data_IF_107261168132
#
_entry.id   IF_107261168132
#
_cell.length_a   1.000
_cell.length_b   1.000
_cell.length_c   1.000
_cell.angle_alpha   90.00
_cell.angle_beta   90.00
_cell.angle_gamma   90.00
#
_symmetry.space_group_name_H-M   'P 1'
#
loop_
_entity.id
_entity.type
_entity.pdbx_description
1 polymer ?
#
# COMPACT_ATOMS: atom_id res chain seq x y z
N UNK A 1 4.06 17.97 -23.33
CA UNK A 1 2.47 18.10 -23.86
C UNK A 1 1.77 17.97 -23.01
N UNK A 2 1.09 18.72 -22.75
CA UNK A 2 0.08 18.13 -21.03
C UNK A 2 -1.27 17.46 -21.87
N UNK A 3 -1.50 16.28 -20.96
CA UNK A 3 -2.50 15.62 -21.03
C UNK A 3 -4.23 16.61 -21.64
N UNK A 4 -4.05 17.63 -20.97
CA UNK A 4 -4.53 18.40 -20.89
C UNK A 4 -4.62 19.17 -22.37
N UNK A 5 -4.10 19.51 -23.61
CA UNK A 5 -4.04 19.61 -24.65
C UNK A 5 -4.54 18.81 -25.71
N UNK A 6 -4.42 17.64 -25.35
CA UNK A 6 -4.87 16.34 -26.16
C UNK A 6 -6.45 16.65 -26.06
N UNK A 7 -7.31 16.27 -25.12
CA UNK A 7 -8.33 16.53 -24.59
C UNK A 7 -9.19 18.07 -25.56
N UNK A 8 -8.31 18.86 -25.45
CA UNK A 8 -8.88 19.98 -25.95
C UNK A 8 -9.05 20.08 -27.34
N UNK A 9 -7.86 19.23 -27.97
CA UNK A 9 -8.00 19.33 -29.18
C UNK A 9 -9.03 18.24 -29.91
N UNK A 10 -9.49 17.11 -28.73
CA UNK A 10 -10.46 15.89 -29.44
C UNK A 10 -11.78 17.22 -29.02
N UNK A 11 -12.03 17.95 -28.07
CA UNK A 11 -13.02 18.30 -27.80
C UNK A 11 -13.39 19.40 -29.44
N UNK A 12 -12.48 20.30 -29.83
CA UNK A 12 -12.88 20.63 -30.41
C UNK A 12 -13.05 20.19 -31.82
N UNK A 13 -11.90 19.14 -32.27
CA UNK A 13 -12.33 18.23 -33.70
C UNK A 13 -13.78 17.80 -33.52
N UNK A 14 -14.37 17.31 -32.30
CA UNK A 14 -15.70 16.94 -31.95
C UNK A 14 -16.57 17.80 -32.04
N UNK A 15 -17.10 19.18 -31.58
CA UNK A 15 -17.67 19.93 -31.67
C UNK A 15 -17.80 20.70 -33.30
N UNK A 16 -16.46 20.74 -34.09
CA UNK A 16 -16.66 20.64 -35.28
C UNK A 16 -16.94 19.90 -36.02
N UNK A 17 -16.87 18.89 -35.77
CA UNK A 17 -17.75 17.51 -36.68
C UNK A 17 -19.28 17.74 -36.26
N UNK A 18 -19.81 17.58 -35.10
CA UNK A 18 -20.79 18.00 -34.67
C UNK A 18 -21.94 19.34 -34.74
N UNK A 19 -20.94 20.31 -35.17
CA UNK A 19 -21.56 21.46 -35.44
C UNK A 19 -22.10 21.30 -37.15
N UNK A 20 -21.02 20.89 -38.38
CA UNK A 20 -21.53 20.05 -39.16
C UNK A 20 -22.84 19.18 -39.47
N UNK A 21 -22.50 18.20 -38.38
CA UNK A 21 -23.73 17.47 -38.62
C UNK A 21 -25.00 17.71 -38.20
N UNK A 22 -25.34 18.93 -37.09
CA UNK A 22 -26.16 19.73 -36.45
C UNK A 22 -26.69 20.14 -38.12
N UNK A 23 -26.06 20.83 -38.99
CA UNK A 23 -26.61 21.29 -40.29
C UNK A 23 -27.30 20.09 -41.29
N UNK A 24 -27.35 18.57 -41.14
CA UNK A 24 -27.91 18.24 -42.01
C UNK A 24 -29.10 17.79 -40.88
N UNK A 25 -30.04 17.34 -42.06
CA UNK A 25 -31.16 16.49 -42.10
C UNK A 25 -31.20 16.01 -40.62
N UNK A 26 -32.94 16.32 -40.18
CA UNK A 26 -33.04 15.69 -38.58
C UNK A 26 -33.11 14.02 -38.45
N UNK A 27 -32.92 13.50 -39.56
CA UNK A 27 -33.53 12.06 -39.75
C UNK A 27 -31.31 11.41 -39.17
N UNK A 28 -30.68 12.35 -39.94
CA UNK A 28 -29.34 11.97 -39.27
C UNK A 28 -28.83 12.47 -38.14
N UNK A 29 -29.23 13.92 -37.92
CA UNK A 29 -28.75 14.10 -36.04
C UNK A 29 -29.83 13.21 -35.25
N UNK A 30 -30.99 12.42 -35.64
CA UNK A 30 -31.07 11.86 -34.22
C UNK A 30 -30.40 10.54 -34.64
N UNK A 31 -29.84 9.84 -35.76
CA UNK A 31 -28.84 8.77 -35.84
C UNK A 31 -27.58 9.25 -34.75
N UNK A 32 -26.99 10.22 -35.26
CA UNK A 32 -25.73 10.84 -34.94
C UNK A 32 -25.77 10.66 -33.43
N UNK A 33 -26.70 11.43 -33.12
CA UNK A 33 -27.07 11.12 -31.29
C UNK A 33 -27.16 9.78 -30.67
N UNK A 34 -27.77 9.03 -31.34
CA UNK A 34 -27.53 7.65 -30.66
C UNK A 34 -26.25 7.09 -30.49
N UNK A 35 -25.45 7.29 -31.78
CA UNK A 35 -24.21 6.69 -31.44
C UNK A 35 -23.56 7.61 -30.65
N UNK A 36 -23.33 8.75 -30.36
CA UNK A 36 -22.77 9.22 -29.73
C UNK A 36 -23.40 8.99 -28.37
N UNK A 37 -24.56 8.84 -27.74
CA UNK A 37 -25.03 8.14 -26.59
C UNK A 37 -24.42 6.97 -25.97
N UNK A 38 -24.55 6.15 -27.75
CA UNK A 38 -23.84 4.90 -27.00
C UNK A 38 -22.25 4.81 -27.29
N UNK A 39 -21.46 5.64 -27.87
CA UNK A 39 -20.25 6.09 -27.34
C UNK A 39 -19.61 6.17 -26.19
N UNK A 40 -20.32 6.80 -25.33
CA UNK A 40 -20.43 7.50 -24.15
C UNK A 40 -20.89 6.89 -22.90
N UNK A 41 -21.82 5.28 -23.10
CA UNK A 41 -21.78 4.03 -22.66
C UNK A 41 -20.67 2.93 -22.81
N UNK A 42 -19.92 3.67 -23.56
CA UNK A 42 -18.68 2.59 -24.32
C UNK A 42 -17.83 3.22 -23.51
N UNK A 43 -17.30 4.52 -23.08
CA UNK A 43 -16.36 4.78 -22.21
C UNK A 43 -16.26 4.94 -20.47
N UNK A 44 -15.09 4.07 -20.25
CA UNK A 44 -14.80 4.46 -18.88
C UNK A 44 -15.26 6.03 -17.90
N UNK A 45 -16.53 6.30 -18.22
CA UNK A 45 -16.61 7.80 -17.87
C UNK A 45 -16.57 7.90 -16.57
N UNK A 46 -15.75 8.02 -15.52
CA UNK A 46 -15.28 8.19 -13.70
C UNK A 46 -16.07 9.48 -14.02
N UNK A 47 -17.33 9.55 -12.93
CA UNK A 47 -17.70 10.90 -12.57
C UNK A 47 -16.62 11.79 -12.27
N UNK A 48 -17.14 13.31 -12.06
CA UNK A 48 -16.12 14.47 -11.24
C UNK A 48 -16.24 14.16 -10.09
N UNK A 49 -16.86 13.60 -9.31
CA UNK A 49 -17.51 13.24 -8.23
C UNK A 49 -16.37 11.84 -7.38
N UNK A 50 -16.59 11.10 -8.30
CA UNK A 50 -15.43 10.27 -8.06
C UNK A 50 -14.46 10.15 -8.21
N UNK A 51 -14.09 10.73 -8.85
CA UNK A 51 -12.45 11.25 -9.06
C UNK A 51 -12.15 12.05 -7.42
N UNK A 52 -12.68 13.32 -7.44
CA UNK A 52 -12.56 13.40 -5.96
C UNK A 52 -12.57 13.11 -4.99
N UNK A 53 -13.47 12.04 -4.87
CA UNK A 53 -13.31 11.36 -3.95
C UNK A 53 -12.05 10.19 -3.75
N UNK A 54 -11.71 9.62 -4.81
CA UNK A 54 -10.13 9.03 -4.77
C UNK A 54 -9.33 9.81 -4.34
N UNK A 55 -9.33 11.18 -4.99
CA UNK A 55 -8.17 12.01 -4.55
C UNK A 55 -8.55 12.21 -3.37
N UNK A 56 -9.40 12.49 -2.42
CA UNK A 56 -9.30 12.57 -0.93
C UNK A 56 -8.64 11.36 -0.31
N UNK A 57 -9.07 10.39 -0.84
CA UNK A 57 -8.58 8.84 0.03
C UNK A 57 -7.61 8.92 -0.38
N UNK A 58 -6.49 9.31 -1.76
CA UNK A 58 -5.37 9.24 -1.87
C UNK A 58 -4.18 10.50 -0.87
N UNK A 59 -5.30 11.73 -0.91
CA UNK A 59 -4.29 12.14 0.67
C UNK A 59 -4.58 11.93 1.76
N UNK A 60 -5.39 11.65 2.47
CA UNK A 60 -5.35 11.00 3.73
C UNK A 60 -4.53 9.42 3.90
N UNK A 61 -4.40 8.85 2.42
CA UNK A 61 -3.37 7.63 2.76
C UNK A 61 -2.23 8.65 2.74
N UNK A 62 -1.79 9.45 2.04
CA UNK A 62 -0.12 9.75 2.45
C UNK A 62 0.21 10.50 3.52
N UNK A 63 -0.74 11.40 3.94
CA UNK A 63 -1.03 11.72 5.52
C UNK A 63 -1.14 10.83 6.29
N UNK A 64 -1.45 8.94 6.17
CA UNK A 64 -1.21 8.01 7.30
C UNK A 64 0.18 7.32 7.55
N UNK A 65 0.48 7.47 6.03
CA UNK A 65 2.01 6.90 5.70
C UNK A 65 3.15 7.75 6.18
N UNK A 66 3.39 8.91 5.82
CA UNK A 66 3.58 10.12 6.44
C UNK A 66 3.73 10.27 8.02
N UNK A 67 2.23 9.80 9.11
CA UNK A 67 2.49 9.88 10.33
C UNK A 67 3.49 8.32 10.84
N UNK A 68 3.20 7.27 9.74
CA UNK A 68 3.86 6.09 10.19
C UNK A 68 5.18 5.95 9.82
N UNK A 69 5.29 6.83 9.43
CA UNK A 69 7.00 6.45 8.64
C UNK A 69 7.57 7.64 9.67
N UNK A 70 7.37 8.71 10.69
CA UNK A 70 7.36 9.40 12.09
C UNK A 70 7.84 8.49 13.26
N UNK A 71 6.41 7.72 13.26
CA UNK A 71 6.28 6.83 14.40
C UNK A 71 7.58 5.94 14.25
N UNK A 72 7.96 5.16 13.28
CA UNK A 72 8.67 4.57 13.11
C UNK A 72 10.39 4.90 13.02
N UNK A 73 10.53 6.04 13.29
CA UNK A 73 11.66 6.82 12.81
C UNK A 73 12.06 6.94 14.63
N UNK A 74 11.16 7.28 15.43
CA UNK A 74 11.15 7.76 16.68
C UNK A 74 11.66 6.24 17.43
N UNK A 75 10.76 5.15 17.19
CA UNK A 75 11.06 3.86 17.45
C UNK A 75 12.39 3.90 17.00
N UNK A 76 12.68 3.31 16.07
CA UNK A 76 14.60 3.12 15.57
C UNK A 76 15.28 4.27 16.19
N UNK A 77 15.32 5.53 16.74
CA UNK A 77 16.25 5.86 17.22
C UNK A 77 15.76 5.69 18.90
N UNK A 78 14.29 5.51 19.32
CA UNK A 78 14.76 5.08 20.98
C UNK A 78 15.62 3.61 20.78
N UNK A 79 15.19 2.53 19.84
CA UNK A 79 15.52 1.98 20.23
C UNK A 79 17.23 2.31 20.28
N UNK A 80 18.25 2.70 19.18
CA UNK A 80 19.73 3.15 18.99
C UNK A 80 19.86 3.63 20.48
N UNK A 81 19.13 4.80 20.83
CA UNK A 81 19.35 5.12 22.01
C UNK A 81 19.59 4.18 23.16
N UNK A 82 18.95 3.40 23.11
CA UNK A 82 18.88 2.54 24.07
C UNK A 82 19.65 1.04 24.00
N UNK A 83 20.46 0.75 22.65
CA UNK A 83 21.72 0.06 22.35
C UNK A 83 22.65 0.70 22.84
N UNK A 84 23.02 2.15 22.30
CA UNK A 84 23.88 2.92 22.84
C UNK A 84 24.16 3.42 24.58
N UNK A 85 23.54 3.28 25.23
CA UNK A 85 23.92 3.09 26.13
C UNK A 85 24.87 3.04 27.26
N UNK A 86 25.43 3.94 27.33
CA UNK A 86 27.10 3.76 27.84
C UNK A 86 27.32 2.85 29.20
N UNK A 87 28.05 1.19 28.49
CA UNK A 87 29.30 0.99 29.30
C UNK A 87 30.41 1.83 29.63
N UNK A 88 30.07 2.33 30.68
CA UNK A 88 30.84 2.85 31.67
C UNK A 88 32.21 1.97 31.94
N UNK A 89 33.76 2.72 32.27
CA UNK A 89 34.51 1.42 31.90
C UNK A 89 34.68 0.65 33.36
N UNK A 90 35.27 -0.64 33.11
CA UNK A 90 35.88 -1.43 33.60
C UNK A 90 37.41 -1.66 33.61
N UNK A 91 38.70 -1.70 34.17
CA UNK A 91 39.52 -1.34 33.99
C UNK A 91 39.98 -2.34 33.83
N UNK A 92 41.55 -2.34 33.20
CA UNK A 92 42.48 -2.64 32.83
C UNK A 92 42.60 -4.18 33.86
N UNK A 93 42.55 -5.93 33.12
CA UNK A 93 43.12 -6.82 33.79
C UNK A 93 44.18 -7.28 32.61
N UNK A 94 45.37 -7.04 32.79
CA UNK A 94 46.15 -7.60 32.14
C UNK A 94 46.46 -9.00 32.36
N UNK A 95 46.51 -10.00 32.01
CA UNK A 95 47.07 -11.17 32.03
C UNK A 95 47.07 -11.24 30.41
N UNK A 96 48.35 -11.22 29.89
CA UNK A 96 48.88 -11.96 28.84
C UNK A 96 49.56 -13.38 29.42
N UNK A 97 48.91 -14.13 28.20
CA UNK A 97 49.59 -15.82 28.06
C UNK A 97 48.91 -16.06 26.56
N UNK A 98 49.68 -15.85 25.63
CA UNK A 98 50.46 -16.57 24.67
C UNK A 98 50.18 -17.87 24.43
N UNK A 99 50.04 -17.50 22.81
CA UNK A 99 50.19 -18.96 22.10
C UNK A 99 49.28 -19.83 21.96
N UNK A 100 49.20 -20.50 20.39
CA UNK A 100 49.31 -20.74 19.48
C UNK A 100 48.59 -21.47 18.62
N UNK A 101 47.98 -20.97 17.33
CA UNK A 101 47.15 -21.73 16.48
C UNK A 101 47.19 -23.21 16.21
N UNK A 102 47.06 -24.44 16.37
CA UNK A 102 46.88 -25.39 15.39
C UNK A 102 45.18 -25.48 15.08
N UNK A 103 45.10 -26.21 13.70
CA UNK A 103 44.30 -27.00 13.07
C UNK A 103 43.86 -27.94 13.35
N UNK A 104 43.23 -28.97 14.00
CA UNK A 104 42.86 -29.98 12.49
C UNK A 104 41.33 -30.50 12.36
N UNK A 105 40.86 -31.21 11.32
CA UNK A 105 40.21 -32.28 10.75
C UNK A 105 38.48 -32.17 11.41
N UNK A 106 37.67 -31.51 10.74
CA UNK A 106 37.12 -33.03 9.87
C UNK A 106 35.22 -33.52 10.23
N UNK A 107 34.18 -33.57 9.90
CA UNK A 107 33.79 -34.40 9.76
C UNK A 107 32.49 -34.56 10.21
N UNK A 108 31.49 -34.21 9.33
CA UNK A 108 30.10 -34.93 9.02
C UNK A 108 29.30 -35.91 9.78
N UNK A 109 27.76 -35.21 10.30
CA UNK A 109 26.77 -36.15 10.13
C UNK A 109 25.40 -35.05 10.16
N UNK A 110 24.45 -35.57 9.00
CA UNK A 110 23.27 -35.25 9.31
C UNK A 110 22.59 -35.86 10.09
N UNK A 111 21.03 -35.63 10.77
CA UNK A 111 20.19 -35.89 10.83
C UNK A 111 18.81 -35.24 11.02
N UNK A 112 18.12 -34.46 10.71
CA UNK A 112 16.79 -34.03 10.09
C UNK A 112 16.03 -35.28 10.40
N UNK A 113 14.67 -35.46 10.62
CA UNK A 113 13.72 -34.82 11.39
C UNK A 113 12.81 -35.90 12.76
N UNK A 114 12.36 -34.95 13.56
CA UNK A 114 11.46 -35.98 14.41
C UNK A 114 10.19 -34.69 14.60
N UNK A 115 9.05 -34.47 14.02
CA UNK A 115 7.83 -34.81 14.24
C UNK A 115 7.02 -34.21 15.31
N UNK A 116 6.05 -33.75 14.63
CA UNK A 116 4.56 -33.12 15.59
C UNK A 116 5.06 -33.21 17.04
N UNK A 117 4.57 -32.07 17.83
CA UNK A 117 3.42 -31.78 18.44
C UNK A 117 3.02 -30.12 18.79
N UNK A 118 1.71 -30.68 18.27
CA UNK A 118 0.80 -29.47 18.03
C UNK A 118 0.51 -29.27 19.41
N UNK A 119 0.61 -28.10 20.14
CA UNK A 119 -0.58 -27.21 20.84
C UNK A 119 -0.65 -26.04 20.80
N UNK A 120 -1.86 -25.90 20.42
CA UNK A 120 -2.94 -24.82 20.63
C UNK A 120 -3.16 -24.95 22.63
N UNK A 121 -3.08 -23.67 22.70
CA UNK A 121 -3.66 -23.38 24.34
C UNK A 121 -5.06 -22.88 23.92
N UNK A 122 -5.86 -23.75 24.04
CA UNK A 122 -7.60 -23.47 24.13
C UNK A 122 -7.61 -22.34 25.63
N UNK A 123 -8.55 -21.21 25.18
CA UNK A 123 -9.09 -20.66 26.44
C UNK A 123 -10.56 -21.04 26.40
N UNK A 124 -11.35 -22.13 27.41
CA UNK A 124 -12.53 -22.31 27.49
C UNK A 124 -13.49 -21.22 27.80
N UNK A 125 -14.56 -21.13 27.26
CA UNK A 125 -15.95 -20.91 27.80
C UNK A 125 -16.73 -19.82 28.65
N UNK A 126 -17.38 -19.25 28.88
CA UNK A 126 -19.31 -19.94 28.47
C UNK A 126 -19.67 -18.16 28.92
N UNK A 127 -21.07 -18.16 28.36
CA UNK A 127 -22.13 -17.54 28.76
C UNK A 127 -22.04 -16.12 29.64
N UNK A 128 -22.57 -14.99 28.96
CA UNK A 128 -23.83 -14.11 29.82
C UNK A 128 -24.42 -14.12 29.07
N UNK A 129 -25.96 -14.36 29.62
CA UNK A 129 -26.95 -14.70 28.94
C UNK A 129 -28.13 -13.41 29.68
N UNK A 130 -29.17 -13.53 29.16
CA UNK A 130 -30.10 -12.59 29.50
C UNK A 130 -29.92 -11.26 28.54
N UNK A 131 -30.96 -11.07 27.72
CA UNK A 131 -32.56 -10.74 28.13
C UNK A 131 -33.03 -9.31 29.37
N UNK A 132 -32.90 -8.51 28.57
CA UNK A 132 -34.10 -7.24 28.92
C UNK A 132 -34.42 -6.45 28.02
N UNK A 133 -35.58 -6.65 26.96
CA UNK A 133 -37.15 -5.74 28.03
C UNK A 133 -36.77 -4.28 27.85
N UNK A 134 -37.47 -4.01 26.22
CA UNK A 134 -38.18 -3.12 26.31
C UNK A 134 -38.82 -2.73 24.86
#
# INVERSE_FOLDING_TARGET
MTPQDRISRLAQQIGDRLQNASQAPEDIQKGVQQVVRGAFDRLELVSREDFDILMDVLQRTRTRVEALERQVASLEAAIENQKSAPQAPTPTSSVEATEDPSKDTAKTAAKKPKAASTSTPNKPAASDNLKDDK
#
